data_IF_018467375064
#
_entry.id   IF_018467375064
#
_cell.length_a   1.000
_cell.length_b   1.000
_cell.length_c   1.000
_cell.angle_alpha   90.00
_cell.angle_beta   90.00
_cell.angle_gamma   90.00
#
_symmetry.space_group_name_H-M   'P 1'
#
loop_
_entity.id
_entity.type
_entity.pdbx_description
1 polymer ?
#
# COMPACT_ATOMS: atom_id res chain seq x y z
N UNK A 1 1.36 15.71 -5.62
CA UNK A 1 0.06 14.68 -4.74
C UNK A 1 0.69 13.38 -4.54
N UNK A 2 0.47 13.46 -3.48
CA UNK A 2 0.72 12.33 -2.50
C UNK A 2 0.04 11.34 -2.56
N UNK A 3 0.00 9.74 -2.53
CA UNK A 3 -0.23 8.66 -2.24
C UNK A 3 -0.01 7.97 -1.47
N UNK A 4 -0.47 6.58 -0.88
CA UNK A 4 -0.39 5.99 0.10
C UNK A 4 -0.54 4.57 -0.07
N UNK A 5 0.23 3.63 0.21
CA UNK A 5 -0.39 1.73 0.67
C UNK A 5 -1.87 1.87 0.85
N UNK A 6 -2.47 1.44 0.64
CA UNK A 6 -3.37 0.49 1.82
C UNK A 6 -3.28 -0.28 3.00
N UNK A 7 -1.11 -1.29 2.71
CA UNK A 7 -1.88 -2.06 3.60
C UNK A 7 -0.59 -1.34 4.76
N UNK A 8 0.31 -0.63 4.35
CA UNK A 8 1.52 0.32 5.15
C UNK A 8 1.36 1.09 5.48
N UNK A 9 0.25 1.62 4.67
CA UNK A 9 0.36 3.52 5.04
C UNK A 9 2.18 4.14 4.44
N UNK A 10 3.07 3.12 3.63
CA UNK A 10 3.61 4.79 3.02
C UNK A 10 3.46 5.47 2.30
N UNK A 11 3.29 6.64 2.25
CA UNK A 11 3.36 7.55 1.11
C UNK A 11 4.51 7.65 0.08
N UNK A 12 3.86 7.78 -1.21
CA UNK A 12 4.71 8.07 -2.41
C UNK A 12 4.42 9.50 -2.74
N UNK A 13 5.13 9.72 -3.67
CA UNK A 13 5.14 11.37 -4.23
C UNK A 13 4.72 10.75 -5.93
N UNK A 14 3.17 11.47 -6.12
CA UNK A 14 2.44 10.80 -7.04
C UNK A 14 3.35 11.39 -8.86
N UNK A 15 3.92 12.71 -8.51
CA UNK A 15 4.70 13.57 -9.29
C UNK A 15 5.82 12.91 -9.92
N UNK A 16 6.44 12.29 -8.66
CA UNK A 16 7.70 11.28 -9.41
C UNK A 16 7.40 10.74 -10.60
N UNK A 17 8.76 10.83 -11.32
CA UNK A 17 8.52 10.25 -12.32
C UNK A 17 8.89 8.79 -12.67
N UNK A 18 9.20 8.07 -11.78
CA UNK A 18 9.53 6.81 -11.37
C UNK A 18 8.67 5.94 -10.78
N UNK A 19 6.90 6.72 -10.04
CA UNK A 19 6.11 6.65 -9.22
C UNK A 19 5.70 5.11 -9.65
N UNK A 20 5.57 4.84 -11.23
CA UNK A 20 5.15 3.51 -11.24
C UNK A 20 5.84 2.67 -11.24
N UNK A 21 7.31 2.61 -11.32
CA UNK A 21 8.32 1.42 -10.69
C UNK A 21 8.50 1.42 -9.29
N UNK A 22 8.10 2.29 -8.53
CA UNK A 22 8.22 2.84 -6.95
C UNK A 22 6.60 1.80 -6.58
N UNK A 23 5.80 1.58 -7.35
CA UNK A 23 4.59 1.02 -7.30
C UNK A 23 4.70 -0.26 -6.91
N UNK A 24 5.29 -0.86 -8.45
CA UNK A 24 5.74 -2.12 -8.91
C UNK A 24 6.17 -2.44 -7.88
N UNK A 25 7.70 -1.99 -7.78
CA UNK A 25 8.09 -2.76 -6.44
C UNK A 25 7.93 -3.31 -5.19
N UNK A 26 7.05 -1.64 -5.15
CA UNK A 26 6.22 -1.83 -3.34
C UNK A 26 5.10 -2.95 -3.51
N UNK A 27 4.52 -3.09 -4.59
CA UNK A 27 3.39 -4.26 -4.82
C UNK A 27 4.28 -5.77 -4.81
N UNK A 28 5.49 -6.00 -5.32
CA UNK A 28 6.35 -6.77 -5.05
C UNK A 28 6.97 -7.39 -3.79
N UNK A 29 6.98 -5.97 -3.04
CA UNK A 29 6.91 -6.40 -1.57
C UNK A 29 5.82 -6.93 -0.96
N UNK A 30 4.76 -6.76 -1.36
CA UNK A 30 3.70 -6.99 -0.83
C UNK A 30 3.12 -8.52 -1.23
N UNK A 31 3.85 -9.15 -2.41
CA UNK A 31 3.69 -10.39 -2.58
C UNK A 31 4.85 -11.17 -2.02
N UNK A 32 3.96 -12.22 -1.31
CA UNK A 32 5.20 -13.38 -0.61
C UNK A 32 5.97 -13.84 -1.36
N UNK A 33 6.80 -13.71 -2.57
CA UNK A 33 6.86 -14.40 -3.20
C UNK A 33 8.60 -14.06 -3.45
N UNK A 34 8.96 -12.82 -2.37
CA UNK A 34 10.42 -12.63 -2.05
C UNK A 34 11.05 -13.13 -0.46
N UNK A 35 10.78 -14.83 -0.75
CA UNK A 35 11.96 -15.72 0.41
C UNK A 35 12.36 -14.91 1.50
N UNK A 36 12.41 -13.77 2.31
CA UNK A 36 12.51 -13.45 3.01
C UNK A 36 11.60 -12.70 4.36
N UNK A 37 10.81 -13.91 5.08
CA UNK A 37 9.68 -13.26 5.88
C UNK A 37 10.20 -12.42 7.02
N UNK A 38 9.87 -11.14 6.73
CA UNK A 38 10.04 -9.79 7.49
C UNK A 38 9.02 -9.76 8.32
N UNK A 39 9.06 -9.98 9.58
CA UNK A 39 8.25 -9.93 10.63
C UNK A 39 7.15 -9.25 10.71
N UNK A 40 7.47 -7.90 10.24
CA UNK A 40 6.24 -7.16 9.86
C UNK A 40 5.93 -6.74 8.55
N UNK A 41 5.92 -7.70 7.55
CA UNK A 41 5.52 -7.09 6.08
C UNK A 41 4.05 -7.64 6.56
N UNK A 42 3.15 -6.50 6.00
CA UNK A 42 1.98 -6.71 5.68
C UNK A 42 1.95 -7.06 4.57
N UNK A 43 0.89 -8.26 4.02
CA UNK A 43 0.85 -9.07 2.73
C UNK A 43 -0.44 -8.78 2.10
N UNK A 44 -0.75 -8.52 0.98
CA UNK A 44 -1.35 -9.04 -0.18
C UNK A 44 -2.02 -8.03 -0.97
N UNK A 45 -2.82 -7.47 -1.38
CA UNK A 45 -2.97 -7.04 -2.64
C UNK A 45 -3.26 -5.43 -2.57
N UNK A 46 -2.29 -4.64 -3.12
CA UNK A 46 -1.81 -3.05 -2.52
C UNK A 46 -3.21 -2.36 -3.19
N UNK A 47 -3.61 -1.13 -2.64
CA UNK A 47 -4.53 -0.65 -3.63
C UNK A 47 -3.84 1.13 -2.97
N UNK A 48 -3.75 1.59 -3.97
CA UNK A 48 -3.44 3.00 -4.17
C UNK A 48 -4.39 4.10 -3.43
N UNK A 49 -4.35 4.48 -2.50
CA UNK A 49 -4.99 5.87 -2.09
C UNK A 49 -4.71 7.00 -2.34
N UNK A 50 -5.15 8.02 -2.79
CA UNK A 50 -4.36 9.69 -2.38
C UNK A 50 -4.96 9.44 -1.51
N UNK A 51 -3.51 10.73 -0.61
CA UNK A 51 -3.19 10.85 0.59
C UNK A 51 -4.57 11.86 1.29
N UNK A 52 -4.91 12.72 0.14
CA UNK A 52 -5.99 13.53 0.30
C UNK A 52 -7.20 12.84 0.02
N UNK A 53 -7.64 11.75 0.05
CA UNK A 53 -8.89 11.22 -0.07
C UNK A 53 -9.44 11.00 1.47
N UNK A 54 -10.68 11.56 1.88
CA UNK A 54 -11.18 11.14 2.78
C UNK A 54 -10.98 9.89 3.60
N UNK A 55 -10.58 9.70 5.04
CA UNK A 55 -9.87 8.11 5.77
C UNK A 55 -11.34 7.21 6.05
N UNK A 56 -12.36 8.01 5.46
CA UNK A 56 -14.18 7.46 5.42
C UNK A 56 -14.04 6.94 4.00
N UNK A 57 -13.23 6.06 3.55
CA UNK A 57 -13.95 5.08 2.18
C UNK A 57 -13.58 3.23 2.68
N UNK A 58 -15.20 3.49 3.48
CA UNK A 58 -16.25 2.21 3.79
C UNK A 58 -15.26 1.01 3.88
N UNK A 59 -13.80 0.62 4.55
CA UNK A 59 -13.35 -0.39 4.90
C UNK A 59 -12.90 -0.39 6.34
N UNK A 60 -13.52 -0.09 6.91
CA UNK A 60 -14.14 -0.09 8.24
C UNK A 60 -15.03 -0.94 8.94
N UNK A 61 -15.20 -2.36 8.43
CA UNK A 61 -15.94 -3.27 9.55
C UNK A 61 -15.62 -4.94 8.47
N UNK A 62 -15.16 -5.75 8.94
CA UNK A 62 -14.92 -6.88 9.37
C UNK A 62 -13.99 -7.93 10.37
N UNK A 63 -14.07 -7.22 11.43
CA UNK A 63 -13.85 -7.42 12.86
C UNK A 63 -15.13 -7.11 13.90
N UNK A 64 -15.82 -8.21 14.01
CA UNK A 64 -16.49 -8.85 15.07
C UNK A 64 -16.66 -10.09 14.86
N UNK A 65 -16.62 -11.26 15.40
CA UNK A 65 -16.89 -12.35 15.75
C UNK A 65 -16.59 -12.80 16.83
#
# INVERSE_FOLDING_TARGET
MQIRCSLCNMLFDDSDELIQERKRRHEQWHRLDMTSYKRNAIIGDVVWIPNDAPRDTGIQNKIKK
#
